data_IF_655978716147
#
_entry.id   IF_655978716147
#
_cell.length_a   1.000
_cell.length_b   1.000
_cell.length_c   1.000
_cell.angle_alpha   90.00
_cell.angle_beta   90.00
_cell.angle_gamma   90.00
#
_symmetry.space_group_name_H-M   'P 1'
#
loop_
_entity.id
_entity.type
_entity.pdbx_description
1 polymer ?
#
# COMPACT_ATOMS: atom_id res chain seq x y z
N UNK A 1 -14.24 -24.82 -26.33
CA UNK A 1 -13.62 -26.18 -25.66
C UNK A 1 -13.38 -26.61 -24.64
N UNK A 2 -13.47 -27.79 -23.90
CA UNK A 2 -13.75 -27.82 -22.50
C UNK A 2 -11.77 -28.97 -22.88
N UNK A 3 -11.47 -28.68 -22.71
CA UNK A 3 -9.75 -29.66 -22.58
C UNK A 3 -8.77 -29.44 -21.15
N UNK A 4 -8.36 -31.09 -21.40
CA UNK A 4 -7.44 -31.29 -20.30
C UNK A 4 -6.01 -30.22 -20.53
N UNK A 5 -5.74 -29.91 -19.70
CA UNK A 5 -3.90 -29.05 -19.64
C UNK A 5 -3.10 -29.69 -19.93
N UNK A 6 -3.06 -31.13 -20.00
CA UNK A 6 -1.94 -31.86 -19.10
C UNK A 6 -2.09 -32.94 -20.61
N UNK A 7 -3.13 -33.75 -20.92
CA UNK A 7 -3.46 -34.51 -22.18
C UNK A 7 -3.93 -34.37 -22.81
N UNK A 8 -4.44 -32.78 -23.34
CA UNK A 8 -5.00 -32.42 -24.32
C UNK A 8 -6.22 -32.88 -24.68
N UNK A 9 -6.93 -33.73 -24.09
CA UNK A 9 -8.30 -34.53 -24.30
C UNK A 9 -9.58 -33.37 -24.53
N UNK A 10 -10.27 -33.71 -25.33
CA UNK A 10 -11.62 -32.63 -25.52
C UNK A 10 -12.54 -33.46 -24.86
N UNK A 11 -13.61 -32.63 -23.71
CA UNK A 11 -14.45 -33.40 -22.85
C UNK A 11 -15.54 -32.07 -23.63
N UNK A 12 -17.20 -32.97 -23.04
CA UNK A 12 -18.14 -32.41 -23.88
C UNK A 12 -18.84 -31.34 -22.41
N UNK A 13 -18.24 -31.60 -21.04
CA UNK A 13 -18.72 -31.12 -20.04
C UNK A 13 -17.98 -30.65 -18.57
N UNK A 14 -17.99 -29.90 -18.30
CA UNK A 14 -16.78 -29.66 -16.65
C UNK A 14 -16.79 -30.39 -16.03
N UNK A 15 -17.77 -31.37 -15.50
CA UNK A 15 -17.85 -32.22 -14.49
C UNK A 15 -16.86 -33.46 -14.78
N UNK A 16 -17.11 -33.87 -16.40
CA UNK A 16 -16.34 -35.53 -16.86
C UNK A 16 -15.21 -34.28 -17.01
N UNK A 17 -14.66 -33.57 -17.15
CA UNK A 17 -13.24 -32.98 -17.45
C UNK A 17 -12.48 -33.00 -15.90
N UNK A 18 -13.23 -32.09 -15.08
CA UNK A 18 -13.04 -32.26 -13.65
C UNK A 18 -12.91 -34.15 -12.96
N UNK A 19 -13.17 -34.43 -13.21
CA UNK A 19 -13.30 -36.17 -12.65
C UNK A 19 -12.12 -36.93 -13.51
N UNK A 20 -11.57 -36.16 -14.36
CA UNK A 20 -11.05 -36.89 -15.72
C UNK A 20 -9.69 -36.41 -15.20
N UNK A 21 -9.38 -35.11 -14.36
CA UNK A 21 -8.30 -34.44 -14.07
C UNK A 21 -7.91 -34.85 -12.59
N UNK A 22 -9.00 -35.28 -12.33
CA UNK A 22 -9.01 -35.77 -10.26
C UNK A 22 -8.39 -37.07 -10.85
N UNK A 23 -9.29 -38.20 -11.51
CA UNK A 23 -9.14 -39.61 -11.36
C UNK A 23 -7.46 -40.00 -11.98
N UNK A 24 -7.28 -38.95 -12.61
CA UNK A 24 -5.65 -38.80 -13.37
C UNK A 24 -4.37 -38.50 -12.56
N UNK A 25 -4.93 -37.62 -11.81
CA UNK A 25 -3.90 -37.12 -11.70
C UNK A 25 -3.50 -36.16 -12.08
N UNK A 26 -3.65 -35.56 -13.30
CA UNK A 26 -3.17 -34.56 -13.76
C UNK A 26 -3.56 -33.29 -13.34
N UNK A 27 -2.57 -32.80 -12.29
CA UNK A 27 -2.51 -31.58 -11.54
C UNK A 27 -1.52 -30.61 -12.20
N UNK A 28 -0.95 -30.70 -13.37
CA UNK A 28 0.45 -30.07 -13.82
C UNK A 28 -0.06 -29.64 -15.71
N UNK A 29 0.41 -28.98 -16.15
CA UNK A 29 0.37 -28.28 -17.30
C UNK A 29 1.21 -29.31 -18.51
N UNK A 30 0.91 -29.71 -19.35
CA UNK A 30 1.21 -30.46 -20.28
C UNK A 30 2.90 -29.82 -20.82
N UNK A 31 3.50 -30.52 -20.06
CA UNK A 31 5.18 -30.19 -20.43
C UNK A 31 5.78 -30.15 -21.62
N UNK A 32 5.29 -30.79 -22.16
CA UNK A 32 6.04 -31.13 -24.20
C UNK A 32 5.00 -29.73 -24.98
N UNK A 33 4.10 -29.33 -24.52
CA UNK A 33 3.63 -28.22 -25.00
C UNK A 33 4.19 -26.40 -25.08
N UNK A 34 4.89 -26.00 -25.89
CA UNK A 34 5.42 -24.95 -25.53
C UNK A 34 4.79 -23.72 -25.80
N UNK A 35 3.68 -23.89 -26.09
CA UNK A 35 2.64 -22.63 -26.20
C UNK A 35 2.38 -21.74 -24.92
N UNK A 36 2.73 -23.13 -23.73
CA UNK A 36 2.25 -22.85 -22.12
C UNK A 36 4.06 -22.24 -21.47
N UNK A 37 4.81 -22.09 -22.41
CA UNK A 37 6.34 -21.65 -21.57
C UNK A 37 6.07 -20.11 -21.84
N UNK A 38 5.64 -19.40 -22.30
CA UNK A 38 4.95 -18.01 -22.14
C UNK A 38 4.58 -17.89 -20.87
N UNK A 39 3.74 -18.68 -20.37
CA UNK A 39 2.97 -18.51 -18.67
C UNK A 39 4.12 -19.01 -17.27
N UNK A 40 5.33 -19.46 -18.44
CA UNK A 40 6.21 -19.78 -17.08
C UNK A 40 6.59 -18.62 -16.70
N UNK A 41 7.22 -17.79 -15.32
CA UNK A 41 7.83 -17.10 -14.83
C UNK A 41 9.54 -17.50 -15.40
N UNK A 42 9.99 -18.71 -14.92
CA UNK A 42 10.87 -19.24 -14.76
C UNK A 42 11.90 -19.41 -16.04
N UNK A 43 11.22 -19.43 -18.12
CA UNK A 43 11.58 -18.85 -18.82
C UNK A 43 12.02 -17.65 -18.80
N UNK A 44 12.25 -16.73 -18.19
CA UNK A 44 12.56 -15.48 -18.64
C UNK A 44 13.46 -14.87 -17.40
N UNK A 45 14.24 -16.40 -16.38
CA UNK A 45 14.70 -15.84 -15.72
C UNK A 45 16.26 -16.05 -16.30
N UNK A 46 16.35 -16.86 -16.89
CA UNK A 46 17.25 -17.27 -17.73
C UNK A 46 17.57 -17.65 -19.71
N UNK A 47 17.72 -16.46 -19.71
CA UNK A 47 17.67 -16.23 -21.41
C UNK A 47 18.25 -17.35 -21.99
N UNK A 48 17.65 -18.67 -23.31
CA UNK A 48 18.02 -19.51 -23.62
C UNK A 48 18.27 -20.65 -22.91
N UNK A 49 17.51 -20.45 -21.83
CA UNK A 49 17.17 -22.17 -21.19
C UNK A 49 15.57 -22.22 -20.92
N UNK A 50 15.26 -23.42 -21.22
CA UNK A 50 13.48 -24.08 -20.58
C UNK A 50 13.08 -23.87 -19.52
N UNK A 51 12.53 -23.87 -18.91
CA UNK A 51 11.78 -24.70 -17.42
C UNK A 51 12.36 -25.59 -17.23
N UNK A 52 12.35 -26.80 -18.61
CA UNK A 52 12.83 -28.07 -18.40
C UNK A 52 14.30 -27.94 -18.14
N UNK A 53 15.05 -27.45 -18.54
CA UNK A 53 16.35 -27.14 -18.01
C UNK A 53 17.09 -26.69 -16.86
N UNK A 54 16.40 -25.42 -16.48
CA UNK A 54 16.26 -24.90 -15.34
C UNK A 54 15.87 -26.07 -14.12
N UNK A 55 14.65 -26.78 -14.35
CA UNK A 55 14.17 -27.66 -13.24
C UNK A 55 15.10 -28.91 -13.10
N UNK A 56 15.95 -28.89 -14.27
CA UNK A 56 17.03 -30.47 -14.01
C UNK A 56 18.44 -29.72 -13.70
N UNK A 57 18.41 -28.72 -13.26
CA UNK A 57 19.62 -27.95 -12.77
C UNK A 57 19.23 -28.06 -11.04
N UNK A 58 20.34 -28.96 -10.56
CA UNK A 58 20.47 -29.22 -9.11
C UNK A 58 20.68 -28.09 -8.39
N UNK A 59 19.67 -27.64 -7.65
CA UNK A 59 19.31 -26.41 -6.99
C UNK A 59 20.09 -26.95 -5.63
N UNK A 60 20.73 -28.30 -4.97
CA UNK A 60 20.95 -28.71 -4.22
C UNK A 60 22.23 -28.15 -3.72
N UNK A 61 23.00 -27.37 -4.23
CA UNK A 61 24.28 -26.64 -3.97
C UNK A 61 24.20 -25.31 -3.68
N UNK A 62 22.57 -24.89 -4.00
CA UNK A 62 22.54 -23.48 -3.74
C UNK A 62 21.49 -23.64 -1.81
N UNK A 63 21.44 -24.85 -1.77
CA UNK A 63 20.38 -25.15 -0.29
C UNK A 63 21.69 -24.72 0.97
N UNK A 64 22.78 -24.97 0.48
CA UNK A 64 23.80 -24.93 2.08
C UNK A 64 23.70 -23.79 2.56
N UNK A 65 23.68 -22.32 1.60
CA UNK A 65 23.70 -21.03 2.37
C UNK A 65 23.13 -20.44 2.66
N UNK A 66 21.52 -21.31 2.41
CA UNK A 66 20.22 -19.93 2.68
C UNK A 66 19.67 -20.81 4.19
N UNK A 67 20.65 -20.96 5.07
CA UNK A 67 19.78 -20.12 6.23
C UNK A 67 19.15 -19.08 6.12
N UNK A 68 18.14 -18.73 5.56
CA UNK A 68 17.36 -17.40 5.05
C UNK A 68 16.76 -17.16 6.50
N UNK A 69 17.64 -16.07 6.54
CA UNK A 69 17.24 -14.82 7.83
C UNK A 69 16.16 -14.36 7.61
N UNK A 70 14.98 -15.55 8.07
CA UNK A 70 13.46 -14.45 7.78
C UNK A 70 13.25 -13.70 9.37
N UNK A 71 14.54 -13.63 9.46
CA UNK A 71 14.11 -12.40 10.85
C UNK A 71 13.98 -10.81 9.91
N UNK A 72 13.67 -10.77 8.70
CA UNK A 72 13.58 -9.23 8.39
C UNK A 72 11.72 -9.62 8.62
N UNK A 73 11.16 -10.78 8.35
CA UNK A 73 9.67 -11.17 8.74
C UNK A 73 9.43 -10.93 9.91
N UNK A 74 10.05 -10.27 11.36
CA UNK A 74 10.01 -10.54 12.52
C UNK A 74 9.14 -9.08 12.52
N UNK A 75 7.88 -8.85 12.85
CA UNK A 75 7.29 -7.78 12.96
C UNK A 75 7.87 -6.97 13.95
N UNK A 76 8.59 -6.11 13.34
CA UNK A 76 8.76 -4.94 14.12
C UNK A 76 7.39 -4.59 14.93
N UNK A 77 8.10 -4.01 16.21
CA UNK A 77 6.90 -3.49 17.29
C UNK A 77 6.09 -2.31 16.19
N UNK A 78 5.15 -2.40 16.00
CA UNK A 78 4.19 -1.48 15.34
C UNK A 78 3.95 -0.18 15.90
N UNK A 79 4.68 0.62 16.12
CA UNK A 79 4.53 1.66 16.58
C UNK A 79 3.58 2.98 15.73
N UNK A 80 2.50 3.53 16.60
CA UNK A 80 1.98 4.22 15.77
C UNK A 80 2.08 5.94 16.46
N UNK A 81 2.89 7.09 15.55
CA UNK A 81 3.18 7.93 15.87
C UNK A 81 1.88 9.27 16.40
N UNK A 82 2.08 9.90 17.12
CA UNK A 82 1.56 10.72 17.42
C UNK A 82 1.07 12.26 16.61
N UNK A 83 -0.48 12.11 16.25
CA UNK A 83 -0.49 13.58 15.20
C UNK A 83 0.13 14.81 15.47
N UNK A 84 0.48 15.11 16.84
CA UNK A 84 1.50 16.40 17.16
C UNK A 84 2.58 16.84 17.95
N UNK A 85 3.44 15.58 17.94
CA UNK A 85 4.87 15.22 18.58
C UNK A 85 5.10 14.06 17.75
N UNK A 86 6.59 13.86 17.97
CA UNK A 86 6.81 12.71 17.51
C UNK A 86 7.12 11.59 18.61
N UNK A 87 6.09 11.64 19.82
CA UNK A 87 5.74 10.68 20.74
C UNK A 87 5.13 9.34 19.70
N UNK A 88 5.81 8.16 20.09
CA UNK A 88 5.14 6.48 19.69
C UNK A 88 4.33 5.87 20.31
N UNK A 89 3.52 5.66 20.23
CA UNK A 89 2.71 4.37 21.43
C UNK A 89 2.39 3.00 20.64
N UNK A 90 2.93 2.19 21.38
CA UNK A 90 2.99 0.21 20.55
C UNK A 90 1.36 0.05 21.00
N UNK A 91 0.39 0.78 21.23
CA UNK A 91 -1.13 0.75 21.02
C UNK A 91 -1.58 2.04 20.60
N UNK A 92 -2.96 1.60 19.92
CA UNK A 92 -3.80 3.05 19.52
C UNK A 92 -4.31 3.39 20.72
N UNK A 93 -4.87 2.60 21.70
CA UNK A 93 -5.45 2.79 23.02
C UNK A 93 -4.51 4.10 23.49
N UNK A 94 -3.51 4.00 23.93
CA UNK A 94 -2.17 4.28 24.40
C UNK A 94 -1.89 5.83 23.37
N UNK A 95 -1.79 5.46 22.32
CA UNK A 95 -2.03 6.74 21.35
C UNK A 95 -2.63 7.96 21.14
N UNK A 96 -4.55 7.06 21.72
CA UNK A 96 -5.19 7.97 21.92
C UNK A 96 -5.66 8.77 23.27
N UNK A 97 -5.17 8.12 24.11
CA UNK A 97 -4.78 8.82 25.36
C UNK A 97 -3.56 9.88 25.56
N UNK A 98 -2.96 9.49 24.65
CA UNK A 98 -1.51 10.71 24.82
C UNK A 98 -2.11 11.58 24.11
N UNK A 99 -2.95 11.79 22.89
CA UNK A 99 -3.60 12.75 22.06
C UNK A 99 -4.07 13.66 23.12
N UNK A 100 -5.58 12.67 23.57
CA UNK A 100 -5.78 13.53 25.08
C UNK A 100 -5.42 14.18 26.18
N UNK A 101 -4.91 13.60 26.42
CA UNK A 101 -4.04 14.30 27.71
C UNK A 101 -3.10 15.59 27.21
N UNK A 102 -2.42 15.17 26.30
CA UNK A 102 -1.73 17.05 25.53
C UNK A 102 -2.46 17.93 25.23
N UNK A 103 -3.49 17.32 24.52
CA UNK A 103 -4.39 18.36 24.32
C UNK A 103 -5.81 19.26 24.80
N UNK A 104 -6.00 18.80 26.74
CA UNK A 104 -6.52 19.35 27.05
C UNK A 104 -7.85 18.83 26.84
N UNK A 105 -8.36 17.65 26.83
CA UNK A 105 -9.79 16.76 26.53
C UNK A 105 -11.38 17.51 25.91
N UNK A 106 -11.27 18.91 25.40
CA UNK A 106 -12.53 18.73 24.27
C UNK A 106 -12.05 19.02 22.73
N UNK A 107 -10.58 19.47 22.74
CA UNK A 107 -9.96 19.34 21.22
C UNK A 107 -9.88 17.90 20.24
N UNK A 108 -10.02 17.13 20.94
CA UNK A 108 -9.84 15.69 20.90
C UNK A 108 -10.88 15.44 20.05
N UNK A 109 -12.10 15.50 21.05
CA UNK A 109 -13.23 15.91 20.41
C UNK A 109 -13.61 16.05 19.03
N UNK A 110 -13.63 17.71 18.82
CA UNK A 110 -14.00 18.16 17.30
C UNK A 110 -12.98 17.67 16.08
N UNK A 111 -11.72 17.21 16.09
CA UNK A 111 -10.90 16.33 15.24
C UNK A 111 -11.63 14.62 15.20
N UNK A 112 -11.32 14.28 15.93
CA UNK A 112 -12.03 13.22 16.13
C UNK A 112 -13.76 12.96 15.44
N UNK A 113 -14.28 13.78 16.11
CA UNK A 113 -15.77 13.99 15.37
C UNK A 113 -15.70 14.25 13.84
N UNK A 114 -14.80 15.22 13.77
CA UNK A 114 -14.73 15.11 12.24
C UNK A 114 -14.24 14.30 11.52
N UNK A 115 -13.34 13.77 12.09
CA UNK A 115 -13.10 12.26 11.48
C UNK A 115 -13.83 11.24 11.02
N UNK A 116 -14.70 10.97 12.11
CA UNK A 116 -15.66 10.27 12.31
C UNK A 116 -16.76 10.55 10.96
N UNK A 117 -16.83 11.81 10.49
CA UNK A 117 -17.52 12.31 9.22
C UNK A 117 -17.05 12.12 8.26
N UNK A 118 -16.11 11.83 7.75
CA UNK A 118 -15.21 11.51 6.87
C UNK A 118 -14.97 10.30 6.03
N UNK A 119 -15.24 10.29 5.18
CA UNK A 119 -14.46 8.82 3.98
C UNK A 119 -13.76 8.05 4.72
N UNK A 120 -12.82 6.88 4.79
CA UNK A 120 -11.60 6.10 4.66
C UNK A 120 -10.87 7.74 3.77
N UNK A 121 -10.47 7.47 2.75
CA UNK A 121 -9.78 8.43 1.92
C UNK A 121 -9.42 9.68 2.52
N UNK A 122 -10.75 10.54 3.01
CA UNK A 122 -10.38 11.71 3.38
C UNK A 122 -9.92 11.60 4.79
N UNK A 123 -10.04 11.02 5.45
CA UNK A 123 -9.47 10.60 7.16
C UNK A 123 -7.82 10.50 7.00
N UNK A 124 -7.37 9.77 5.84
CA UNK A 124 -5.99 9.60 5.61
C UNK A 124 -5.53 11.27 4.96
N UNK A 125 -6.43 11.33 3.85
CA UNK A 125 -5.47 12.98 3.96
C UNK A 125 -5.61 13.60 4.82
N UNK A 126 -6.85 13.96 5.52
CA UNK A 126 -6.54 15.17 6.57
C UNK A 126 -5.88 14.66 8.12
N UNK A 127 -5.20 13.07 8.39
CA UNK A 127 -4.06 12.81 9.15
C UNK A 127 -2.71 13.05 8.11
N UNK A 128 -2.52 12.58 7.37
CA UNK A 128 -1.28 13.14 6.61
C UNK A 128 -1.05 14.71 6.60
N UNK A 129 -2.08 15.39 6.25
CA UNK A 129 -2.38 16.68 5.98
C UNK A 129 -1.27 17.40 7.42
N UNK A 130 -1.95 17.17 8.66
CA UNK A 130 -1.72 17.73 10.20
C UNK A 130 -0.45 17.36 10.78
N UNK A 131 0.13 16.18 10.23
CA UNK A 131 1.13 15.68 10.88
C UNK A 131 2.36 16.24 9.34
N UNK A 132 2.18 16.73 8.21
CA UNK A 132 3.06 17.59 7.43
C UNK A 132 3.35 18.55 7.84
N UNK A 133 1.96 19.70 8.35
CA UNK A 133 2.66 20.68 8.68
C UNK A 133 3.14 20.67 9.96
N UNK A 134 2.61 20.15 11.03
CA UNK A 134 3.67 19.70 12.23
C UNK A 134 4.92 19.71 11.69
N UNK A 135 5.28 18.20 10.88
CA UNK A 135 6.58 18.18 10.52
C UNK A 135 7.61 19.24 10.15
N UNK A 136 6.51 20.06 9.33
CA UNK A 136 7.43 21.69 8.71
C UNK A 136 7.24 22.94 9.49
N UNK A 137 7.10 22.49 10.92
CA UNK A 137 6.90 23.35 12.23
C UNK A 137 6.23 24.85 11.15
N UNK A 138 4.84 24.23 10.84
CA UNK A 138 3.91 25.25 10.43
C UNK A 138 2.10 24.72 10.79
N UNK A 139 1.59 26.13 11.61
CA UNK A 139 0.35 26.08 11.74
C UNK A 139 -0.65 25.53 10.85
N UNK A 140 -1.20 24.28 10.65
CA UNK A 140 -2.50 23.98 9.70
C UNK A 140 -3.34 25.03 9.57
N UNK A 141 -3.67 25.83 10.52
CA UNK A 141 -5.50 26.90 10.23
C UNK A 141 -4.51 28.18 9.86
N UNK A 142 -3.30 29.12 10.56
CA UNK A 142 -2.87 30.26 10.12
C UNK A 142 -1.78 30.58 8.87
N UNK A 143 -1.35 29.04 9.18
CA UNK A 143 0.06 28.73 7.98
C UNK A 143 0.90 29.19 8.08
N UNK A 144 1.21 30.08 9.95
CA UNK A 144 2.09 30.90 10.48
C UNK A 144 3.86 29.80 10.67
N UNK A 145 4.69 30.23 10.48
CA UNK A 145 5.55 28.68 10.61
C UNK A 145 6.57 29.10 12.01
N UNK A 146 6.77 28.29 12.67
CA UNK A 146 7.56 28.22 14.23
C UNK A 146 8.96 27.52 13.83
N UNK A 147 10.13 28.52 14.84
CA UNK A 147 11.44 27.84 14.41
C UNK A 147 11.97 26.37 15.32
N UNK A 148 10.25 26.33 16.08
CA UNK A 148 9.96 24.21 16.80
C UNK A 148 9.37 24.29 17.16
N UNK A 149 8.97 22.89 17.05
CA UNK A 149 7.30 22.27 17.51
C UNK A 149 6.88 22.41 18.79
N UNK A 150 7.46 22.80 19.90
CA UNK A 150 6.82 23.31 20.88
C UNK A 150 6.83 24.72 20.86
N UNK A 151 7.38 25.35 19.53
CA UNK A 151 6.99 26.94 19.94
C UNK A 151 5.16 27.03 18.87
N UNK A 152 5.34 26.54 18.12
CA UNK A 152 4.06 25.71 17.21
C UNK A 152 2.73 25.27 18.24
N UNK A 153 3.38 24.29 18.81
CA UNK A 153 2.39 23.53 19.76
C UNK A 153 1.43 25.09 21.13
N UNK A 154 2.00 25.57 21.69
CA UNK A 154 1.57 26.80 22.23
C UNK A 154 1.59 27.84 21.37
N UNK A 155 1.39 28.01 20.35
CA UNK A 155 0.89 28.49 19.52
C UNK A 155 -0.97 28.16 19.09
N UNK A 156 -0.75 26.96 19.04
CA UNK A 156 -1.95 26.79 18.66
C UNK A 156 -3.27 26.08 19.98
N UNK A 157 -2.44 25.98 20.74
CA UNK A 157 -2.75 26.46 22.06
C UNK A 157 -3.58 27.34 22.57
N UNK A 158 -2.83 28.42 22.76
CA UNK A 158 -3.23 30.24 22.43
C UNK A 158 -3.96 30.57 21.71
N UNK A 159 -4.07 30.72 20.21
CA UNK A 159 -5.04 30.54 19.73
C UNK A 159 -5.93 29.61 19.62
N UNK A 160 -6.36 28.49 20.10
CA UNK A 160 -6.44 27.25 19.88
C UNK A 160 -7.00 26.83 18.38
N UNK A 161 -6.32 27.06 17.43
CA UNK A 161 -6.28 26.92 16.23
C UNK A 161 -6.07 25.11 16.24
N UNK A 162 -6.14 24.58 17.13
CA UNK A 162 -6.18 23.09 17.36
C UNK A 162 -7.39 22.54 16.93
N UNK A 163 -8.57 23.21 17.46
CA UNK A 163 -9.76 23.25 17.32
C UNK A 163 -10.44 22.94 16.26
N UNK A 164 -10.30 24.04 15.69
CA UNK A 164 -10.74 24.13 13.77
C UNK A 164 -10.09 23.86 12.95
N UNK A 165 -10.71 22.79 12.15
CA UNK A 165 -9.92 22.41 10.55
C UNK A 165 -10.03 23.49 9.79
N UNK A 166 -8.98 23.91 8.63
CA UNK A 166 -9.25 24.75 7.84
C UNK A 166 -10.20 23.96 6.67
N UNK A 167 -10.55 24.62 5.63
CA UNK A 167 -11.37 24.64 4.48
C UNK A 167 -10.75 23.07 3.54
N UNK A 168 -11.71 22.14 3.15
CA UNK A 168 -11.75 20.74 2.66
C UNK A 168 -10.49 21.00 1.57
N UNK A 169 -10.37 22.17 0.78
CA UNK A 169 -10.24 22.55 -0.87
C UNK A 169 -8.58 22.74 -0.03
N UNK A 170 -7.95 22.86 1.21
CA UNK A 170 -6.68 22.71 1.84
C UNK A 170 -6.14 21.71 1.99
N UNK A 171 -6.72 20.32 2.30
CA UNK A 171 -6.16 19.07 3.14
C UNK A 171 -6.42 18.10 2.22
N UNK A 172 -7.50 18.59 1.00
CA UNK A 172 -8.37 17.05 0.56
C UNK A 172 -7.77 17.38 -1.11
N UNK A 173 -6.03 17.40 -0.76
CA UNK A 173 -5.09 17.29 -2.52
C UNK A 173 -5.22 15.94 -2.37
N UNK A 174 -4.26 15.68 -3.72
CA UNK A 174 -3.85 14.24 -3.95
C UNK A 174 -3.02 13.79 -3.45
N UNK A 175 -2.08 14.95 -2.69
CA UNK A 175 -0.41 14.50 -2.37
C UNK A 175 -0.71 14.29 -0.56
N UNK A 176 -1.29 14.04 -0.51
CA UNK A 176 -1.66 13.55 0.91
C UNK A 176 -2.34 12.31 0.79
N UNK A 177 -2.59 11.52 -0.18
CA UNK A 177 -2.40 10.00 0.08
C UNK A 177 -1.17 9.49 0.31
N UNK A 178 -0.25 9.71 0.20
CA UNK A 178 1.29 9.49 0.45
C UNK A 178 1.08 9.47 2.06
N UNK A 179 1.16 8.85 2.91
CA UNK A 179 2.03 8.42 4.03
C UNK A 179 3.09 9.75 4.60
N UNK A 180 2.77 10.29 6.03
CA UNK A 180 4.07 11.15 6.23
C UNK A 180 4.54 10.71 6.42
N UNK A 181 4.47 9.40 6.76
CA UNK A 181 5.53 8.44 7.94
C UNK A 181 5.64 6.94 7.24
N UNK A 182 6.59 6.62 6.71
CA UNK A 182 6.78 5.03 6.80
C UNK A 182 5.93 3.93 7.74
N UNK A 183 5.29 2.95 7.36
CA UNK A 183 5.09 1.75 8.09
C UNK A 183 3.62 2.75 8.90
N UNK A 184 3.01 3.36 8.65
CA UNK A 184 1.92 4.61 9.33
C UNK A 184 0.91 3.97 9.96
N UNK A 185 0.82 2.94 11.00
CA UNK A 185 0.17 2.47 11.84
C UNK A 185 -1.10 3.26 12.10
N UNK A 186 -1.04 4.45 12.22
CA UNK A 186 -2.36 5.28 12.77
C UNK A 186 -3.43 4.89 11.59
N UNK A 187 -2.86 5.16 10.59
CA UNK A 187 -3.84 5.20 9.18
C UNK A 187 -4.19 3.69 8.86
N UNK A 188 -3.70 2.70 9.48
CA UNK A 188 -4.14 1.26 9.64
C UNK A 188 -5.52 1.27 10.68
N UNK A 189 -5.38 1.97 11.59
CA UNK A 189 -6.24 2.08 12.59
C UNK A 189 -7.39 2.73 12.74
N UNK A 190 -7.44 3.45 11.43
CA UNK A 190 -8.48 4.77 10.81
C UNK A 190 -10.03 3.81 10.89
N UNK A 191 -11.42 4.60 10.72
CA UNK A 191 -12.70 3.61 10.66
C UNK A 191 -12.99 3.97 9.16
N UNK A 192 -13.28 2.50 8.48
CA UNK A 192 -13.89 2.02 7.71
C UNK A 192 -15.57 2.25 7.65
N UNK A 193 -16.14 3.34 8.22
CA UNK A 193 -17.52 3.60 8.34
C UNK A 193 -18.13 3.91 6.83
N UNK A 194 -17.99 2.80 6.01
CA UNK A 194 -18.61 2.55 5.10
C UNK A 194 -20.32 3.12 5.34
N UNK A 195 -20.76 2.74 6.34
CA UNK A 195 -21.88 3.28 6.51
C UNK A 195 -22.26 5.02 6.49
N UNK A 196 -21.93 5.72 6.33
CA UNK A 196 -22.05 7.45 5.93
C UNK A 196 -22.19 7.35 4.32
N UNK A 197 -23.11 6.93 3.86
CA UNK A 197 -23.16 6.98 2.29
C UNK A 197 -24.30 8.07 2.29
N UNK A 198 -23.60 9.70 2.20
CA UNK A 198 -23.80 10.17 1.57
C UNK A 198 -24.03 10.76 0.21
N UNK A 199 -25.40 10.92 -0.70
CA UNK A 199 -25.01 10.67 -1.60
C UNK A 199 -24.61 11.84 -2.66
N UNK A 200 -23.49 12.32 -2.14
CA UNK A 200 -22.63 13.07 -2.97
C UNK A 200 -21.05 12.35 -3.97
N UNK A 201 -21.09 11.01 -3.44
CA UNK A 201 -20.03 10.02 -4.09
C UNK A 201 -19.78 10.53 -5.74
N UNK A 202 -19.46 11.28 -6.16
CA UNK A 202 -18.85 11.65 -7.56
C UNK A 202 -17.74 13.04 -6.99
N UNK A 203 -17.13 12.61 -6.17
CA UNK A 203 -15.79 13.50 -6.32
C UNK A 203 -15.05 12.39 -7.25
N UNK A 204 -14.65 13.04 -8.17
CA UNK A 204 -13.79 13.27 -9.13
C UNK A 204 -12.36 12.28 -8.51
N UNK A 205 -12.27 11.24 -8.08
CA UNK A 205 -10.90 10.44 -7.75
C UNK A 205 -9.55 11.11 -8.81
N UNK A 206 -8.97 11.79 -9.08
CA UNK A 206 -7.78 12.31 -10.00
C UNK A 206 -7.31 10.92 -10.44
N UNK A 207 -7.90 10.56 -11.33
CA UNK A 207 -6.76 9.55 -11.98
C UNK A 207 -5.58 10.23 -12.38
N UNK A 208 -3.87 9.80 -11.62
CA UNK A 208 -2.86 10.24 -11.92
C UNK A 208 -2.26 9.19 -12.89
N UNK A 209 -2.47 9.04 -14.03
CA UNK A 209 -1.72 8.47 -15.01
C UNK A 209 -0.74 8.15 -15.35
N UNK A 210 0.13 7.34 -15.66
CA UNK A 210 1.90 7.04 -15.81
C UNK A 210 1.89 8.17 -17.10
N UNK A 211 3.20 8.90 -16.95
CA UNK A 211 3.89 9.36 -17.92
C UNK A 211 4.29 8.49 -19.23
N UNK A 212 3.13 8.29 -20.28
CA UNK A 212 3.68 7.44 -20.91
C UNK A 212 4.62 8.12 -22.06
N UNK A 213 4.88 9.58 -22.30
CA UNK A 213 5.38 10.12 -23.10
C UNK A 213 6.86 9.96 -23.32
N UNK A 214 7.49 8.94 -22.62
CA UNK A 214 9.04 8.59 -22.83
C UNK A 214 8.92 6.83 -23.33
N UNK A 215 7.88 6.29 -23.30
CA UNK A 215 7.96 4.60 -23.79
C UNK A 215 8.62 4.40 -25.06
N UNK A 216 8.57 5.33 -25.91
CA UNK A 216 9.50 4.78 -27.00
C UNK A 216 11.13 5.00 -26.83
N UNK A 217 11.27 6.30 -25.74
CA UNK A 217 13.04 6.36 -25.78
C UNK A 217 13.01 5.19 -24.68
N UNK A 218 12.53 5.16 -23.41
CA UNK A 218 12.83 3.61 -22.94
C UNK A 218 12.94 2.18 -23.76
N UNK A 219 12.33 2.44 -24.55
CA UNK A 219 12.14 0.74 -25.61
C UNK A 219 13.35 0.97 -26.59
N UNK A 220 13.79 2.56 -27.02
CA UNK A 220 14.98 2.18 -27.56
C UNK A 220 16.58 2.16 -26.87
N UNK A 221 16.24 2.81 -25.74
CA UNK A 221 17.34 2.41 -24.74
C UNK A 221 17.29 1.23 -24.08
N UNK A 222 16.55 0.19 -24.08
CA UNK A 222 16.42 -0.86 -23.14
C UNK A 222 17.66 -1.59 -23.33
N UNK A 223 17.84 -2.47 -22.37
CA UNK A 223 19.28 -3.24 -22.31
C UNK A 223 18.54 -4.45 -22.50
N UNK A 224 17.48 -4.81 -23.33
CA UNK A 224 16.85 -5.90 -24.44
C UNK A 224 17.39 -5.74 -25.81
N UNK A 225 17.74 -4.30 -26.05
CA UNK A 225 18.26 -4.40 -27.60
C UNK A 225 19.69 -4.95 -27.56
N UNK A 226 21.04 -4.48 -26.98
CA UNK A 226 21.99 -5.18 -26.49
C UNK A 226 22.22 -6.68 -26.58
N UNK A 227 20.71 -7.18 -25.55
CA UNK A 227 21.11 -8.56 -25.56
C UNK A 227 20.48 -9.80 -26.50
N UNK A 228 19.80 -9.02 -27.65
CA UNK A 228 19.02 -9.42 -28.50
C UNK A 228 19.82 -9.70 -30.23
N UNK A 229 21.28 -9.17 -29.97
CA UNK A 229 22.01 -9.05 -31.54
C UNK A 229 22.83 -10.40 -31.69
#
# INVERSE_FOLDING_TARGET
>A
SLQCLYCEKVFRDKNTLKDHMRKKQHRRINAKNKEYDRFYIINYLEFGKSWEEVQSEDDRELLDNLEEDWSDWEDHPVCAVCLFCEQQADTTEKLYLHMQVRLVLDISSCITLELKSLNFYQQVKLVNFIRREIHHCRCYNCQEKFQSKGGLINHMEETKHITFLPARSTWDQPQYYFPTYENDTLLCTLSDSEDLITEDQSEDVPVVSEDVSNLKALKQSSVLNQLLC
#
